data_IF_796482362145
#
_entry.id   IF_796482362145
#
_cell.length_a   1.000
_cell.length_b   1.000
_cell.length_c   1.000
_cell.angle_alpha   90.00
_cell.angle_beta   90.00
_cell.angle_gamma   90.00
#
_symmetry.space_group_name_H-M   'P 1'
#
loop_
_entity.id
_entity.type
_entity.pdbx_description
1 polymer ?
#
# COMPACT_ATOMS: atom_id res chain seq x y z
N UNK A 1 -9.89 -1.59 -17.92
CA UNK A 1 -9.98 -2.73 -17.78
C UNK A 1 -10.29 -3.87 -16.04
N UNK A 2 -10.98 -4.61 -16.52
CA UNK A 2 -11.09 -5.59 -14.72
C UNK A 2 -10.16 -6.48 -15.00
N UNK A 3 -9.67 -6.87 -13.97
CA UNK A 3 -8.87 -8.48 -13.07
C UNK A 3 -9.54 -9.14 -12.12
N UNK A 4 -9.17 -9.82 -12.13
CA UNK A 4 -9.39 -10.74 -10.34
C UNK A 4 -8.32 -10.03 -9.52
N UNK A 5 -8.29 -9.22 -8.43
CA UNK A 5 -7.61 -9.35 -7.27
C UNK A 5 -6.71 -10.47 -6.42
N UNK A 6 -5.56 -10.69 -6.42
CA UNK A 6 -4.81 -12.05 -5.88
C UNK A 6 -3.65 -11.19 -4.95
N UNK A 7 -3.53 -11.63 -4.10
CA UNK A 7 -1.87 -11.57 -3.23
C UNK A 7 -1.06 -12.62 -4.19
N UNK A 8 0.34 -11.96 -4.51
CA UNK A 8 1.15 -13.35 -4.81
C UNK A 8 2.86 -12.46 -4.01
N UNK A 9 3.70 -13.64 -4.25
CA UNK A 9 4.86 -13.61 -2.85
C UNK A 9 5.48 -12.37 -3.94
N UNK A 10 5.88 -11.11 -2.99
CA UNK A 10 6.86 -10.30 -2.75
C UNK A 10 7.98 -9.84 -1.88
N UNK A 11 9.05 -10.61 -2.14
CA UNK A 11 10.15 -10.79 -0.68
C UNK A 11 11.57 -11.39 -1.16
N UNK A 12 12.46 -11.24 -0.40
CA UNK A 12 13.55 -11.67 -0.30
C UNK A 12 15.24 -11.01 -0.61
N UNK A 13 14.54 -10.35 -1.75
CA UNK A 13 15.38 -9.86 -3.24
C UNK A 13 15.03 -8.82 -3.70
N UNK A 14 13.85 -8.06 -2.93
CA UNK A 14 13.12 -6.82 -3.32
C UNK A 14 13.97 -5.79 -1.97
N UNK A 15 14.81 -4.30 -2.61
CA UNK A 15 14.71 -3.51 -1.63
C UNK A 15 13.65 -2.42 -1.30
N UNK A 16 13.37 -2.33 -0.32
CA UNK A 16 12.33 -0.86 -0.30
C UNK A 16 13.29 0.22 -0.17
N UNK A 17 13.19 1.33 -1.02
CA UNK A 17 13.80 2.27 -0.65
C UNK A 17 13.29 3.26 0.19
N UNK A 18 12.19 3.29 0.92
CA UNK A 18 11.32 3.54 2.67
C UNK A 18 10.16 2.71 2.77
N UNK A 19 9.94 2.94 4.21
CA UNK A 19 9.29 2.80 4.71
C UNK A 19 8.46 3.74 6.30
N UNK A 20 7.47 3.10 6.71
CA UNK A 20 6.65 3.68 7.48
C UNK A 20 6.37 2.60 8.52
N UNK A 21 6.45 3.07 9.69
CA UNK A 21 5.63 1.90 10.59
C UNK A 21 4.37 2.41 11.68
N UNK A 22 3.40 1.78 11.64
CA UNK A 22 2.38 2.20 12.76
C UNK A 22 2.47 1.31 13.60
N UNK A 23 2.42 1.99 15.09
CA UNK A 23 1.88 1.23 16.30
C UNK A 23 0.19 0.82 16.04
N UNK A 24 -0.48 -0.34 16.21
CA UNK A 24 -1.66 -0.19 16.36
C UNK A 24 -2.49 -1.40 17.46
N UNK A 25 -3.53 -1.10 18.09
CA UNK A 25 -4.18 -1.80 18.78
C UNK A 25 -4.62 -3.00 18.66
N UNK A 26 -4.80 -4.29 19.13
CA UNK A 26 -5.32 -5.31 18.36
C UNK A 26 -6.62 -5.03 17.54
N UNK A 27 -7.92 -4.18 18.14
CA UNK A 27 -9.27 -3.76 17.76
C UNK A 27 -8.87 -3.67 16.02
N UNK A 28 -7.54 -2.48 15.89
CA UNK A 28 -7.28 -1.67 14.90
C UNK A 28 -6.97 -2.56 13.64
N UNK A 29 -5.62 -3.26 14.44
CA UNK A 29 -5.15 -4.86 13.71
C UNK A 29 -6.51 -6.01 13.19
N UNK A 30 -7.28 -5.94 14.22
CA UNK A 30 -8.34 -7.15 13.46
C UNK A 30 -8.84 -6.20 12.47
N UNK A 31 -9.64 -4.98 12.33
CA UNK A 31 -10.43 -4.32 11.36
C UNK A 31 -9.32 -4.30 10.04
N UNK A 32 -8.45 -4.66 10.10
CA UNK A 32 -7.56 -4.38 8.89
C UNK A 32 -7.42 -5.82 8.23
N UNK A 33 -6.93 -7.31 9.25
CA UNK A 33 -7.27 -8.63 8.76
C UNK A 33 -9.01 -8.49 8.18
N UNK A 34 -9.79 -8.22 8.65
CA UNK A 34 -10.87 -8.45 8.62
C UNK A 34 -11.36 -7.74 7.04
N UNK A 35 -10.85 -6.58 6.30
CA UNK A 35 -10.96 -6.04 4.96
C UNK A 35 -10.07 -6.95 4.31
N UNK A 36 -9.05 -7.09 4.43
CA UNK A 36 -8.38 -8.18 3.49
C UNK A 36 -9.04 -9.47 3.18
N UNK A 37 -9.22 -9.65 4.45
CA UNK A 37 -9.78 -11.36 4.33
C UNK A 37 -11.32 -10.96 3.56
N UNK A 38 -11.65 -9.90 3.03
CA UNK A 38 -12.96 -9.53 2.33
C UNK A 38 -12.75 -8.76 1.23
N UNK A 39 -11.90 -8.83 0.39
CA UNK A 39 -11.56 -7.91 -0.25
C UNK A 39 -12.42 -7.61 -1.48
N UNK A 40 -12.32 -6.21 -1.95
CA UNK A 40 -13.67 -5.98 -3.10
C UNK A 40 -13.14 -6.73 -4.12
N UNK A 41 -14.44 -7.25 -5.34
CA UNK A 41 -14.86 -8.31 -6.12
C UNK A 41 -13.89 -7.58 -7.44
N UNK A 42 -13.87 -6.40 -7.57
CA UNK A 42 -13.85 -6.00 -8.52
C UNK A 42 -12.50 -4.42 -7.99
N UNK A 43 -11.05 -4.86 -9.58
CA UNK A 43 -10.38 -3.90 -9.27
C UNK A 43 -10.59 -3.29 -10.67
N UNK A 44 -10.11 -2.21 -10.22
CA UNK A 44 -10.11 -0.74 -11.29
C UNK A 44 -8.58 0.01 -10.99
N UNK A 45 -7.88 0.13 -12.60
CA UNK A 45 -6.24 0.92 -12.05
C UNK A 45 -6.72 2.46 -11.94
N UNK A 46 -7.50 2.86 -12.61
CA UNK A 46 -7.70 4.19 -11.70
C UNK A 46 -8.72 4.62 -10.71
N UNK A 47 -9.53 3.75 -10.29
CA UNK A 47 -10.47 3.75 -9.04
C UNK A 47 -10.62 3.19 -8.06
N UNK A 48 -9.73 2.07 -8.28
CA UNK A 48 -9.41 0.50 -7.18
C UNK A 48 -8.28 -0.40 -7.21
N UNK A 49 -7.02 -0.12 -7.32
CA UNK A 49 -5.95 -0.71 -7.46
C UNK A 49 -5.16 -1.31 -5.96
N UNK A 50 -4.52 -2.05 -6.51
CA UNK A 50 -2.97 -2.09 -5.10
C UNK A 50 -2.82 -1.52 -4.35
N UNK A 51 -2.51 -0.01 -4.92
CA UNK A 51 -2.58 1.59 -3.95
C UNK A 51 -3.89 1.80 -3.19
N UNK A 52 -4.84 2.05 -3.52
CA UNK A 52 -6.60 1.99 -3.27
C UNK A 52 -6.90 0.74 -2.10
N UNK A 53 -6.27 -0.32 -2.45
CA UNK A 53 -6.68 -1.51 -1.67
C UNK A 53 -5.90 -1.45 -0.23
N UNK A 54 -4.25 -1.25 -0.16
CA UNK A 54 -3.73 -0.53 0.97
C UNK A 54 -3.91 0.37 1.19
N UNK A 55 -4.43 1.16 1.03
CA UNK A 55 -5.03 2.43 1.83
C UNK A 55 -6.46 2.25 2.28
N UNK A 56 -7.11 1.54 1.85
CA UNK A 56 -8.38 0.97 2.19
C UNK A 56 -8.06 -0.04 3.65
N UNK A 57 -7.41 -0.71 3.53
CA UNK A 57 -7.12 -1.44 4.45
C UNK A 57 -6.43 -1.09 5.67
N UNK A 58 -5.49 0.15 5.42
CA UNK A 58 -4.67 0.70 6.59
C UNK A 58 -6.44 1.58 7.25
N UNK A 59 -7.08 2.50 6.11
CA UNK A 59 -7.98 3.39 6.54
C UNK A 59 -9.22 2.21 7.50
N UNK A 60 -9.11 1.16 7.25
CA UNK A 60 -10.43 0.25 7.94
C UNK A 60 -9.59 0.21 9.86
N UNK A 61 -8.17 -0.03 9.82
CA UNK A 61 -7.51 -0.33 11.01
C UNK A 61 -7.41 1.11 11.96
N UNK A 62 -7.92 2.46 11.14
CA UNK A 62 -7.73 3.56 11.61
C UNK A 62 -5.85 3.65 11.62
N UNK A 63 -5.31 3.72 10.29
CA UNK A 63 -4.02 4.24 10.12
C UNK A 63 -4.49 4.71 8.62
N UNK A 64 -3.79 6.46 8.92
CA UNK A 64 -4.03 7.43 8.00
C UNK A 64 -2.57 7.27 7.28
N UNK A 65 -2.27 6.42 6.07
CA UNK A 65 -1.67 6.45 5.10
C UNK A 65 -0.98 8.01 4.52
N UNK A 66 0.04 7.95 4.25
CA UNK A 66 0.48 9.37 3.56
C UNK A 66 -0.22 9.23 2.04
N UNK A 67 -0.37 10.55 1.72
CA UNK A 67 -0.78 10.81 0.44
C UNK A 67 -0.57 9.51 -0.83
N UNK A 68 -1.33 8.42 -1.44
CA UNK A 68 -0.66 7.86 -2.16
C UNK A 68 -1.12 8.14 -3.39
N UNK A 69 -1.71 9.46 -3.81
CA UNK A 69 -2.10 10.48 -5.53
C UNK A 69 -1.17 11.08 -6.05
N UNK A 70 -0.57 10.34 -7.49
CA UNK A 70 -0.27 10.98 -8.47
C UNK A 70 -0.53 11.61 -9.86
N UNK A 71 -0.74 12.75 -10.37
CA UNK A 71 -1.17 12.89 -11.97
C UNK A 71 -0.32 11.75 -12.68
N UNK A 72 -0.54 11.06 -13.68
CA UNK A 72 -0.13 9.74 -14.31
C UNK A 72 -0.03 10.78 -16.21
N UNK A 73 0.84 10.63 -16.72
CA UNK A 73 1.02 10.99 -18.39
C UNK A 73 -0.63 9.82 -19.09
N UNK A 74 -0.90 9.18 -18.12
CA UNK A 74 -1.97 8.41 -18.67
C UNK A 74 -3.08 8.44 -18.57
N UNK A 75 -3.52 9.33 -17.21
CA UNK A 75 -4.74 9.34 -16.63
C UNK A 75 -4.32 11.20 -16.09
N UNK A 76 -4.34 12.09 -17.21
CA UNK A 76 -3.64 13.59 -16.83
C UNK A 76 -5.26 14.42 -16.55
N UNK A 77 -6.37 14.01 -16.15
CA UNK A 77 -7.87 15.21 -15.81
C UNK A 77 -7.73 14.08 -14.21
N UNK A 78 -7.61 12.96 -13.99
CA UNK A 78 -7.92 12.74 -12.76
C UNK A 78 -6.21 12.24 -11.71
N UNK A 79 -5.91 12.16 -10.59
CA UNK A 79 -4.48 11.38 -10.08
C UNK A 79 -5.29 10.33 -9.14
N UNK A 80 -4.49 9.21 -9.74
CA UNK A 80 -4.73 7.87 -9.29
C UNK A 80 -3.47 7.42 -8.53
N UNK A 81 -4.24 6.93 -7.22
CA UNK A 81 -3.08 6.32 -6.39
C UNK A 81 -2.24 4.94 -7.07
N UNK A 82 -1.08 5.08 -6.63
CA UNK A 82 0.24 4.85 -7.35
C UNK A 82 0.91 4.42 -5.97
N UNK A 83 1.59 3.40 -6.26
CA UNK A 83 2.98 2.83 -5.67
C UNK A 83 4.01 3.69 -5.38
N UNK A 84 4.21 4.37 -6.12
CA UNK A 84 5.66 5.09 -6.78
C UNK A 84 5.17 6.66 -5.80
N UNK A 85 4.02 7.09 -6.32
CA UNK A 85 3.67 8.79 -5.54
C UNK A 85 3.64 8.08 -3.47
N UNK A 86 2.96 7.16 -3.32
CA UNK A 86 3.20 6.76 -2.19
C UNK A 86 4.45 6.56 -1.67
N UNK A 87 5.34 6.08 -2.11
CA UNK A 87 6.63 5.94 -1.86
C UNK A 87 7.34 7.23 -1.75
N UNK A 88 7.00 8.26 -2.66
CA UNK A 88 7.65 9.65 -2.46
C UNK A 88 6.85 10.32 -1.69
N UNK A 89 5.65 10.32 -1.01
CA UNK A 89 5.08 10.98 0.04
C UNK A 89 5.79 10.15 1.70
N UNK A 90 6.16 8.89 1.71
CA UNK A 90 6.45 8.46 2.59
C UNK A 90 7.72 9.13 3.09
N UNK A 91 8.85 8.99 1.61
CA UNK A 91 10.13 10.10 1.55
C UNK A 91 10.39 11.28 1.63
N UNK A 92 9.43 12.03 1.54
CA UNK A 92 8.82 13.23 1.93
C UNK A 92 8.22 13.68 3.53
N UNK A 93 8.37 12.74 4.05
CA UNK A 93 8.14 12.63 6.07
C UNK A 93 9.73 12.40 6.46
N UNK A 94 10.80 12.34 5.84
CA UNK A 94 12.48 12.15 6.15
C UNK A 94 12.59 13.09 7.71
N UNK A 95 12.57 12.45 8.78
CA UNK A 95 12.55 12.76 9.89
C UNK A 95 11.99 12.43 10.87
N UNK A 96 10.60 11.93 10.98
CA UNK A 96 9.69 11.76 11.38
C UNK A 96 10.15 10.02 11.86
N UNK A 97 10.37 9.98 13.29
CA UNK A 97 10.99 8.69 13.96
C UNK A 97 10.12 7.30 13.11
N UNK A 98 9.17 7.60 13.01
CA UNK A 98 8.41 6.56 12.39
C UNK A 98 8.96 5.91 10.71
N UNK A 99 9.50 6.90 10.10
CA UNK A 99 9.76 6.80 8.64
C UNK A 99 11.43 6.27 8.61
N UNK A 100 11.60 4.92 7.80
CA UNK A 100 12.94 5.03 7.29
C UNK A 100 12.86 5.18 5.79
N UNK A 101 14.00 6.32 5.68
CA UNK A 101 14.24 6.56 4.12
C UNK A 101 15.61 5.94 3.73
N UNK A 102 16.48 5.22 4.35
CA UNK A 102 17.19 4.09 3.94
C UNK A 102 17.82 3.18 2.93
N UNK A 103 16.46 2.67 3.29
CA UNK A 103 15.98 1.24 2.93
C UNK A 103 15.99 0.69 3.59
N UNK A 104 15.66 -0.76 3.33
CA UNK A 104 15.70 -1.97 4.10
C UNK A 104 15.03 -3.44 3.10
N UNK A 105 15.74 -4.45 3.36
CA UNK A 105 14.86 -5.39 2.37
C UNK A 105 14.00 -5.84 2.82
N UNK A 106 13.03 -5.59 1.79
CA UNK A 106 11.68 -6.63 2.10
C UNK A 106 11.65 -7.61 2.62
N UNK A 107 10.83 -8.05 3.35
CA UNK A 107 10.46 -8.73 4.42
C UNK A 107 10.02 -10.45 3.35
N UNK A 108 10.53 -11.63 3.80
CA UNK A 108 10.32 -12.70 3.07
C UNK A 108 8.42 -12.27 3.30
N UNK A 109 7.60 -12.55 2.22
CA UNK A 109 6.51 -12.78 2.03
C UNK A 109 6.37 -14.08 1.95
N UNK A 110 5.28 -15.40 2.03
CA UNK A 110 4.96 -16.72 1.73
C UNK A 110 3.54 -16.69 1.05
N UNK A 111 3.47 -15.85 -0.07
CA UNK A 111 2.25 -15.97 -0.89
C UNK A 111 3.07 -17.07 -1.67
N UNK A 112 1.76 -17.94 -2.59
CA UNK A 112 1.95 -18.73 -3.81
C UNK A 112 2.34 -17.82 -4.82
N UNK A 113 3.55 -18.30 -5.51
CA UNK A 113 3.68 -17.25 -6.92
C UNK A 113 3.06 -17.67 -8.15
N UNK A 114 2.16 -18.65 -7.92
CA UNK A 114 1.22 -19.04 -9.05
C UNK A 114 -0.17 -18.30 -9.06
#
# INVERSE_FOLDING_TARGET
MHAPSKLVDNGGDLEYNVSITYQVTAENFNRIVNYISNPPATYDITEFNCTSFVNSACLAGNVIIPNPFAYSSLYPAHPVPAPAALGSSIAQQKGDPNVNTTGSNTPFSKGPCN
#
